data_IF_540658903152
#
_entry.id   IF_540658903152
#
_cell.length_a   1.000
_cell.length_b   1.000
_cell.length_c   1.000
_cell.angle_alpha   90.00
_cell.angle_beta   90.00
_cell.angle_gamma   90.00
#
_symmetry.space_group_name_H-M   'P 1'
#
loop_
_entity.id
_entity.type
_entity.pdbx_description
1 polymer ?
#
# COMPACT_ATOMS: atom_id res chain seq x y z
N UNK A 1 26.01 -2.01 27.84
CA UNK A 1 26.77 -1.41 26.93
C UNK A 1 25.61 -1.00 26.60
N UNK A 2 25.21 0.40 26.14
CA UNK A 2 23.57 1.38 25.69
C UNK A 2 24.15 0.79 23.61
N UNK A 3 23.58 -0.24 23.25
CA UNK A 3 23.56 -0.22 21.67
C UNK A 3 22.81 1.43 21.45
N UNK A 4 24.12 1.88 20.65
CA UNK A 4 23.06 3.19 19.71
C UNK A 4 22.42 2.80 19.08
N UNK A 5 21.46 3.06 18.72
CA UNK A 5 20.35 3.11 18.13
C UNK A 5 20.60 3.83 16.60
N UNK A 6 21.54 3.12 15.52
CA UNK A 6 21.62 4.32 14.00
C UNK A 6 20.12 4.18 13.48
N UNK A 7 19.73 5.26 13.57
CA UNK A 7 18.40 5.59 12.73
C UNK A 7 18.71 5.00 11.34
N UNK A 8 17.72 4.57 10.85
CA UNK A 8 18.09 4.11 9.15
C UNK A 8 18.01 5.40 8.29
N UNK A 9 18.96 5.70 7.99
CA UNK A 9 19.05 7.46 6.76
C UNK A 9 18.55 6.51 5.54
N UNK A 10 17.94 6.73 4.75
CA UNK A 10 18.04 6.27 3.72
C UNK A 10 18.39 7.47 2.78
N UNK A 11 18.70 6.88 1.58
CA UNK A 11 19.62 7.71 0.62
C UNK A 11 18.20 8.91 -0.12
N UNK A 12 18.66 10.12 0.15
CA UNK A 12 17.73 11.38 -0.89
C UNK A 12 18.67 11.28 -1.64
N UNK A 13 17.79 11.48 -2.98
CA UNK A 13 18.39 11.99 -3.86
C UNK A 13 17.96 13.84 -4.42
N UNK A 14 18.77 14.64 -5.00
CA UNK A 14 17.91 15.20 -5.78
C UNK A 14 17.51 15.57 -6.05
N UNK A 15 16.45 16.50 -6.13
CA UNK A 15 15.43 16.29 -7.21
C UNK A 15 15.99 17.14 -8.84
N UNK A 16 15.52 16.83 -9.65
CA UNK A 16 16.09 16.95 -11.01
C UNK A 16 15.57 18.20 -11.55
N UNK A 17 16.71 18.98 -11.27
CA UNK A 17 16.96 20.53 -12.14
C UNK A 17 16.73 20.74 -13.11
N UNK A 18 17.36 19.71 -14.15
CA UNK A 18 16.43 20.09 -15.81
C UNK A 18 16.35 18.63 -15.94
N UNK A 19 15.38 18.67 -16.68
CA UNK A 19 14.76 17.50 -17.69
C UNK A 19 13.23 18.26 -18.03
N UNK A 20 12.72 17.59 -19.34
CA UNK A 20 11.25 17.84 -19.61
C UNK A 20 10.44 17.13 -18.86
N UNK A 21 8.99 17.83 -18.63
CA UNK A 21 7.90 17.04 -17.89
C UNK A 21 7.27 16.57 -19.18
N UNK A 22 7.18 14.97 -19.00
CA UNK A 22 6.33 14.53 -20.07
C UNK A 22 4.63 14.63 -19.96
N UNK A 23 3.84 14.79 -20.79
CA UNK A 23 2.81 14.77 -20.26
C UNK A 23 1.81 14.07 -21.44
N UNK A 24 1.20 13.46 -21.06
CA UNK A 24 -0.15 13.20 -21.63
C UNK A 24 -1.39 13.25 -21.70
N UNK A 25 -2.50 14.39 -22.20
CA UNK A 25 -3.23 14.85 -21.73
C UNK A 25 -3.39 15.99 -20.34
N UNK A 26 -3.90 15.16 -19.28
CA UNK A 26 -3.90 15.79 -17.63
C UNK A 26 -2.96 14.93 -16.79
N UNK A 27 -1.90 13.45 -17.41
CA UNK A 27 -0.99 12.84 -16.24
C UNK A 27 0.07 13.16 -17.36
N UNK A 28 0.77 13.44 -15.74
CA UNK A 28 2.46 12.63 -16.23
C UNK A 28 2.80 11.75 -16.81
N UNK A 29 3.73 11.42 -17.28
CA UNK A 29 3.84 9.89 -18.21
C UNK A 29 5.66 9.72 -17.97
N UNK A 30 6.16 8.73 -17.33
CA UNK A 30 7.46 8.72 -17.72
C UNK A 30 7.33 8.04 -18.96
N UNK A 31 9.00 7.53 -19.39
CA UNK A 31 9.43 6.91 -20.59
C UNK A 31 9.12 6.15 -21.08
N UNK A 32 8.49 4.99 -20.39
CA UNK A 32 7.56 3.84 -21.00
C UNK A 32 5.91 4.36 -21.19
N UNK A 33 5.93 5.37 -21.07
CA UNK A 33 4.40 5.98 -21.47
C UNK A 33 3.46 5.61 -19.90
N UNK A 34 4.02 5.40 -19.08
CA UNK A 34 2.89 4.79 -17.72
C UNK A 34 2.52 6.02 -17.05
N UNK A 35 1.14 6.70 -17.01
CA UNK A 35 0.86 7.94 -16.49
C UNK A 35 0.67 8.13 -15.22
N UNK A 36 0.72 8.56 -14.25
CA UNK A 36 0.79 8.69 -12.79
C UNK A 36 -0.65 9.07 -12.51
N UNK A 37 -1.01 8.04 -11.62
CA UNK A 37 -2.78 8.07 -11.16
C UNK A 37 -3.04 7.57 -10.36
N UNK A 38 -2.12 7.19 -9.61
CA UNK A 38 -2.19 6.48 -7.92
C UNK A 38 -1.40 7.15 -7.30
N UNK A 39 -1.57 7.71 -5.89
CA UNK A 39 -0.50 7.97 -5.22
C UNK A 39 -0.75 7.18 -3.33
N UNK A 40 0.20 6.87 -3.06
CA UNK A 40 0.10 5.93 -2.15
C UNK A 40 0.82 6.86 -0.63
N UNK A 41 0.06 7.34 0.35
CA UNK A 41 1.02 8.37 0.85
C UNK A 41 1.00 7.67 2.77
N UNK A 42 1.77 7.43 3.21
CA UNK A 42 2.52 7.03 4.77
C UNK A 42 1.96 7.96 5.61
N UNK A 43 1.01 8.00 6.24
CA UNK A 43 0.67 8.91 7.37
C UNK A 43 1.10 8.79 8.14
N UNK A 44 2.00 7.54 8.64
CA UNK A 44 2.56 7.07 9.98
C UNK A 44 3.61 6.22 10.05
N UNK A 45 4.61 6.82 10.76
CA UNK A 45 5.80 5.45 10.58
C UNK A 45 5.74 4.43 11.53
N UNK A 46 4.28 5.28 12.05
CA UNK A 46 3.73 3.93 13.62
C UNK A 46 3.13 2.95 13.48
N UNK A 47 3.16 1.74 14.14
CA UNK A 47 2.10 0.49 14.01
C UNK A 47 2.45 -0.40 15.67
N UNK A 48 1.01 -0.76 15.44
CA UNK A 48 0.91 -1.52 16.90
C UNK A 48 1.08 -2.83 16.44
N UNK A 49 1.48 -3.38 15.25
CA UNK A 49 1.85 -4.84 14.73
C UNK A 49 3.05 -4.78 14.61
N UNK A 50 3.70 -5.76 15.00
CA UNK A 50 4.92 -6.31 14.50
C UNK A 50 5.22 -7.69 13.14
N UNK A 51 4.35 -7.28 12.24
CA UNK A 51 3.95 -8.69 11.01
C UNK A 51 5.43 -8.89 10.65
N UNK A 52 5.97 -10.01 10.29
CA UNK A 52 7.46 -10.30 10.30
C UNK A 52 7.70 -10.21 9.14
N UNK A 53 6.93 -9.97 8.31
CA UNK A 53 7.04 -9.71 6.79
C UNK A 53 7.92 -7.74 6.61
N UNK A 54 6.78 -6.97 7.46
CA UNK A 54 6.82 -5.77 7.28
C UNK A 54 7.30 -5.04 8.28
N UNK A 55 7.41 -5.42 9.39
CA UNK A 55 8.03 -4.42 11.06
C UNK A 55 8.39 -5.43 12.26
N UNK A 56 9.50 -6.55 11.66
CA UNK A 56 9.54 -7.41 12.76
C UNK A 56 10.67 -6.84 14.20
N UNK A 57 10.16 -7.45 15.28
CA UNK A 57 10.60 -7.19 16.52
C UNK A 57 12.11 -7.25 16.44
N UNK A 58 12.86 -7.64 16.09
CA UNK A 58 14.26 -7.81 15.73
C UNK A 58 15.15 -6.23 15.44
N UNK A 59 14.14 -6.05 14.43
CA UNK A 59 14.56 -4.71 14.10
C UNK A 59 13.53 -3.60 14.56
N UNK A 60 12.57 -3.87 15.08
CA UNK A 60 11.60 -2.32 15.61
C UNK A 60 11.29 -2.76 17.21
N UNK A 61 12.59 -2.84 17.74
CA UNK A 61 12.45 -3.12 19.11
C UNK A 61 11.78 -2.06 19.94
N UNK A 62 10.72 -2.12 21.06
CA UNK A 62 10.80 -1.26 22.00
C UNK A 62 11.38 0.43 21.91
N UNK A 63 12.97 -0.24 22.21
CA UNK A 63 13.77 1.39 21.75
C UNK A 63 13.48 2.03 20.11
N UNK A 64 13.01 1.41 19.35
CA UNK A 64 12.90 1.89 18.07
C UNK A 64 12.49 3.51 18.21
N UNK A 65 13.41 4.71 17.71
CA UNK A 65 13.23 6.11 17.81
C UNK A 65 11.97 5.80 15.84
N UNK A 66 10.50 5.91 16.66
CA UNK A 66 10.09 7.00 15.47
C UNK A 66 10.19 8.49 15.12
N UNK A 67 9.85 8.55 13.94
CA UNK A 67 9.99 10.18 13.71
C UNK A 67 9.69 10.89 14.90
N UNK A 68 9.91 12.05 14.57
CA UNK A 68 9.54 13.09 16.15
C UNK A 68 7.86 13.80 14.91
N UNK A 69 6.91 14.14 15.40
CA UNK A 69 5.51 15.08 14.96
C UNK A 69 6.34 16.11 14.25
N UNK A 70 7.85 16.91 14.34
CA UNK A 70 7.73 17.79 13.47
C UNK A 70 8.63 17.85 12.54
N UNK A 71 8.71 15.75 12.20
CA UNK A 71 9.35 15.35 11.28
C UNK A 71 8.72 14.55 9.66
N UNK A 72 7.38 14.19 10.94
CA UNK A 72 6.62 14.36 9.29
C UNK A 72 5.63 15.33 9.10
N UNK A 73 4.78 14.97 7.98
CA UNK A 73 4.48 15.57 7.20
C UNK A 73 2.97 15.76 7.86
N UNK A 74 2.38 17.45 7.89
CA UNK A 74 1.05 17.62 8.24
C UNK A 74 0.13 17.47 7.03
N UNK A 75 -0.81 17.40 7.65
CA UNK A 75 -2.28 16.93 6.91
C UNK A 75 -2.57 18.45 5.62
N UNK A 76 -2.17 19.34 6.09
CA UNK A 76 -2.19 20.66 5.15
C UNK A 76 -1.30 20.26 4.33
N UNK A 77 -0.03 20.31 4.75
CA UNK A 77 1.25 19.69 3.97
C UNK A 77 1.13 18.22 2.63
N UNK A 78 0.15 17.14 3.14
CA UNK A 78 -0.74 16.07 2.63
C UNK A 78 -1.70 16.89 1.48
N UNK A 79 -2.62 17.67 1.87
CA UNK A 79 -3.95 18.06 0.97
C UNK A 79 -3.06 19.19 -0.17
N UNK A 80 -2.13 19.68 0.26
CA UNK A 80 -1.64 20.35 -0.49
C UNK A 80 -1.00 19.82 -1.85
N UNK A 81 -0.26 18.79 -1.40
CA UNK A 81 0.38 18.08 -2.06
C UNK A 81 -0.44 17.32 -3.35
N UNK A 82 -1.86 16.76 -2.56
CA UNK A 82 -2.76 15.61 -3.19
C UNK A 82 -3.65 16.34 -4.26
N UNK A 83 -3.92 18.03 -4.39
CA UNK A 83 -4.38 18.93 -4.75
C UNK A 83 -3.64 19.06 -5.56
N UNK A 84 -2.38 19.58 -5.86
CA UNK A 84 -1.36 19.80 -6.94
C UNK A 84 -1.35 18.55 -7.83
N UNK A 85 -1.39 17.01 -7.59
CA UNK A 85 -1.42 15.90 -7.99
C UNK A 85 -2.90 15.37 -8.69
N UNK A 86 -3.75 15.64 -8.11
CA UNK A 86 -5.02 15.39 -8.73
C UNK A 86 -5.27 16.28 -9.55
N UNK A 87 -4.80 18.17 -9.78
CA UNK A 87 -4.52 18.51 -11.04
C UNK A 87 -4.19 18.16 -12.16
N UNK A 88 -3.20 17.34 -11.72
CA UNK A 88 -1.99 16.78 -12.63
C UNK A 88 -2.53 15.36 -12.70
N UNK A 89 -3.89 14.89 -12.94
CA UNK A 89 -4.10 13.30 -13.42
C UNK A 89 -4.16 12.31 -12.48
N UNK A 90 -3.52 12.80 -11.19
CA UNK A 90 -3.80 11.59 -10.14
C UNK A 90 -5.10 11.34 -9.83
N UNK A 91 -6.21 10.37 -10.01
CA UNK A 91 -7.27 10.42 -9.88
C UNK A 91 -7.98 8.92 -8.45
N UNK A 92 -6.35 8.62 -7.85
CA UNK A 92 -6.60 8.29 -6.75
C UNK A 92 -5.52 8.45 -5.62
N UNK A 93 -6.01 8.56 -4.07
CA UNK A 93 -5.02 8.55 -2.85
C UNK A 93 -5.37 7.17 -1.98
N UNK A 94 -4.38 6.49 -1.59
CA UNK A 94 -4.52 5.59 -0.62
C UNK A 94 -3.86 6.51 0.53
N UNK A 95 -4.49 6.06 1.39
CA UNK A 95 -3.60 6.55 3.01
C UNK A 95 -3.29 5.15 3.17
N UNK A 96 -1.87 5.03 3.90
CA UNK A 96 -1.50 4.25 4.48
C UNK A 96 -0.60 3.94 5.84
N UNK A 97 0.44 3.50 5.80
CA UNK A 97 1.68 4.09 6.54
C UNK A 97 2.27 2.75 7.46
N UNK A 98 2.47 2.82 8.68
CA UNK A 98 2.93 1.73 9.78
C UNK A 98 1.37 1.79 9.81
N UNK A 99 0.74 1.81 10.76
CA UNK A 99 -1.15 1.34 11.21
C UNK A 99 -1.63 2.91 10.67
N UNK A 100 -2.19 3.52 10.02
CA UNK A 100 -2.65 5.00 9.83
C UNK A 100 -3.93 5.28 10.63
N UNK A 101 -4.80 4.20 10.73
CA UNK A 101 -5.85 4.40 12.51
C UNK A 101 -5.22 4.70 13.48
N UNK A 102 -4.07 5.02 13.55
CA UNK A 102 -2.94 5.50 15.29
C UNK A 102 -2.68 6.73 14.92
N UNK A 103 -2.68 7.56 13.23
CA UNK A 103 -2.95 8.77 13.00
C UNK A 103 -3.90 9.61 13.67
N UNK A 104 -3.63 10.27 15.38
CA UNK A 104 -5.01 11.10 15.47
C UNK A 104 -5.76 12.30 14.55
N UNK A 105 -6.93 12.23 14.35
CA UNK A 105 -7.55 13.11 13.16
C UNK A 105 -7.21 12.62 11.69
N UNK A 106 -7.23 11.29 11.63
CA UNK A 106 -7.01 10.62 9.89
C UNK A 106 -7.99 10.76 9.25
N UNK A 107 -9.56 11.08 10.01
CA UNK A 107 -11.29 11.35 9.32
C UNK A 107 -10.80 12.67 8.79
N UNK A 108 -10.37 13.59 9.44
CA UNK A 108 -10.53 15.07 8.95
C UNK A 108 -9.34 14.86 7.82
N UNK A 109 -8.67 14.08 7.54
CA UNK A 109 -7.97 14.19 6.31
C UNK A 109 -8.79 13.44 5.19
N UNK A 110 -9.44 12.22 5.37
CA UNK A 110 -10.27 11.84 4.79
C UNK A 110 -11.32 12.92 3.94
N UNK A 111 -11.50 13.28 4.85
CA UNK A 111 -13.12 14.40 4.40
C UNK A 111 -12.49 15.64 3.79
N UNK A 112 -11.25 16.28 3.80
CA UNK A 112 -10.82 17.05 2.90
C UNK A 112 -10.08 16.69 1.79
N UNK A 113 -9.51 15.57 1.33
CA UNK A 113 -9.65 14.61 0.41
C UNK A 113 -10.47 14.35 -0.21
N UNK A 114 -11.58 13.79 0.24
CA UNK A 114 -12.81 13.50 -0.40
C UNK A 114 -13.45 15.19 -0.90
N UNK A 115 -13.09 16.28 -0.85
CA UNK A 115 -13.24 17.44 -1.57
C UNK A 115 -12.71 17.77 -2.89
N UNK A 116 -11.79 16.92 -3.32
CA UNK A 116 -11.12 17.34 -4.47
C UNK A 116 -11.78 16.32 -5.45
N UNK A 117 -11.77 17.25 -6.56
CA UNK A 117 -11.53 16.70 -8.01
C UNK A 117 -10.73 16.65 -9.18
N UNK A 118 -10.65 15.10 -9.56
CA UNK A 118 -9.72 15.20 -10.39
C UNK A 118 -10.18 16.17 -11.65
N UNK A 119 -9.12 15.84 -12.78
CA UNK A 119 -8.83 16.97 -13.60
C UNK A 119 -10.13 16.90 -14.52
N UNK A 120 -11.38 15.85 -14.66
CA UNK A 120 -12.45 15.62 -15.46
C UNK A 120 -13.50 15.44 -14.69
N UNK A 121 -13.24 16.29 -13.43
CA UNK A 121 -14.43 16.64 -12.29
C UNK A 121 -15.28 15.56 -11.54
N UNK A 122 -14.84 14.33 -11.67
CA UNK A 122 -15.10 13.33 -11.00
C UNK A 122 -14.68 13.14 -9.53
N UNK A 123 -15.25 12.65 -8.24
CA UNK A 123 -14.09 12.90 -6.85
C UNK A 123 -13.36 12.20 -6.99
N UNK A 124 -12.49 12.37 -6.41
CA UNK A 124 -11.00 11.88 -5.82
C UNK A 124 -11.44 10.72 -5.09
N UNK A 125 -10.88 9.67 -5.70
CA UNK A 125 -10.83 7.60 -5.33
C UNK A 125 -10.15 7.94 -3.99
N UNK A 126 -10.84 8.00 -2.27
CA UNK A 126 -9.87 8.19 -1.41
C UNK A 126 -10.31 6.58 -0.98
N UNK A 127 -9.03 6.02 -0.91
CA UNK A 127 -8.86 4.73 -0.68
C UNK A 127 -8.12 4.44 1.05
N UNK A 128 -8.06 3.64 1.74
CA UNK A 128 -7.57 3.21 3.62
C UNK A 128 -7.03 1.93 3.43
N UNK A 129 -5.28 1.72 3.64
CA UNK A 129 -5.33 0.45 4.18
C UNK A 129 -4.84 -0.01 5.70
N UNK A 130 -5.19 -1.04 6.62
CA UNK A 130 -5.47 -0.81 7.88
C UNK A 130 -5.02 -2.14 8.25
N UNK A 131 -4.24 -2.37 9.34
CA UNK A 131 -4.32 -3.84 9.72
C UNK A 131 -5.54 -4.54 11.00
N UNK A 132 -6.33 -3.03 11.01
CA UNK A 132 -8.06 -3.34 11.30
C UNK A 132 -8.32 -3.45 12.87
N UNK A 133 -6.61 -3.17 13.48
CA UNK A 133 -6.68 -3.49 15.09
C UNK A 133 -7.83 -2.43 15.40
N UNK A 134 -7.72 -0.88 14.90
CA UNK A 134 -8.82 0.00 15.81
C UNK A 134 -9.79 0.34 15.01
N UNK A 135 -9.70 -0.54 13.55
CA UNK A 135 -11.15 -0.37 12.94
C UNK A 135 -12.66 -0.32 13.81
N UNK A 136 -12.98 -1.39 14.06
CA UNK A 136 -14.56 -1.34 14.87
C UNK A 136 -14.69 -0.37 15.70
N UNK A 137 -13.63 0.17 16.20
CA UNK A 137 -13.86 1.89 17.15
C UNK A 137 -14.08 3.13 16.21
N UNK A 138 -13.25 2.95 14.99
CA UNK A 138 -13.68 3.60 13.81
C UNK A 138 -14.09 3.96 12.60
N UNK A 139 -14.84 2.61 12.30
CA UNK A 139 -15.07 2.39 10.96
C UNK A 139 -16.76 3.71 10.52
N UNK A 140 -17.44 4.26 12.19
CA UNK A 140 -18.63 5.04 11.98
C UNK A 140 -18.04 6.47 11.35
N UNK A 141 -17.00 6.69 12.06
CA UNK A 141 -16.01 7.93 11.87
C UNK A 141 -15.73 7.54 10.48
N UNK A 142 -14.90 7.14 10.38
CA UNK A 142 -14.34 6.76 8.62
C UNK A 142 -15.06 7.21 7.34
N UNK A 143 -16.75 6.22 7.65
CA UNK A 143 -17.78 6.49 6.53
C UNK A 143 -18.41 7.51 6.47
N UNK A 144 -18.52 8.47 7.77
CA UNK A 144 -18.89 9.68 8.41
C UNK A 144 -18.40 10.82 7.40
N UNK A 145 -16.71 10.41 7.53
CA UNK A 145 -15.73 11.39 6.72
C UNK A 145 -15.75 10.87 5.29
N UNK A 146 -16.60 10.24 4.51
CA UNK A 146 -17.36 9.81 3.72
C UNK A 146 -15.96 8.95 2.89
N UNK A 147 -15.41 7.90 3.41
CA UNK A 147 -13.98 6.88 2.71
C UNK A 147 -15.62 5.95 2.23
N UNK A 148 -14.95 5.42 1.03
CA UNK A 148 -15.78 4.19 0.60
C UNK A 148 -15.16 2.76 0.09
N UNK A 149 -13.64 3.21 0.18
CA UNK A 149 -12.81 1.96 0.28
C UNK A 149 -11.91 1.95 1.13
N UNK A 150 -11.83 0.15 1.36
CA UNK A 150 -11.32 0.29 2.80
C UNK A 150 -10.08 -0.98 2.35
N UNK A 151 -9.11 -1.38 2.44
CA UNK A 151 -8.30 -3.08 2.09
C UNK A 151 -7.85 -2.87 4.00
N UNK A 152 -8.58 -4.03 4.42
CA UNK A 152 -7.94 -4.90 5.48
C UNK A 152 -6.80 -5.88 5.54
N UNK A 153 -5.72 -6.13 6.03
CA UNK A 153 -4.53 -7.42 6.36
C UNK A 153 -5.23 -8.00 7.22
N UNK A 154 -5.33 -9.44 6.82
CA UNK A 154 -5.75 -10.41 7.63
C UNK A 154 -5.39 -11.30 6.82
N UNK A 155 -3.83 -12.13 7.24
CA UNK A 155 -3.28 -13.44 6.54
C UNK A 155 -3.56 -14.62 7.03
N UNK A 156 -4.47 -14.83 8.12
CA UNK A 156 -4.76 -15.97 7.96
C UNK A 156 -6.27 -15.96 9.43
N UNK A 157 -7.37 -17.02 9.42
CA UNK A 157 -8.81 -17.29 10.03
C UNK A 157 -8.26 -17.56 11.61
N UNK A 158 -7.01 -18.63 11.61
CA UNK A 158 -6.44 -19.40 12.59
C UNK A 158 -5.54 -18.44 13.21
N UNK A 159 -6.18 -18.47 14.67
CA UNK A 159 -5.58 -17.37 15.65
C UNK A 159 -4.49 -17.31 15.95
N UNK A 160 -3.60 -18.56 15.96
CA UNK A 160 -1.81 -19.33 16.65
C UNK A 160 -1.89 -18.73 15.25
N UNK A 161 -1.51 -18.85 14.12
CA UNK A 161 -1.18 -18.63 12.68
C UNK A 161 -1.54 -16.68 12.84
N UNK A 162 -2.28 -16.44 12.76
CA UNK A 162 -2.43 -14.23 13.26
C UNK A 162 -1.55 -14.50 13.67
N UNK A 163 -1.38 -14.33 15.16
CA UNK A 163 -0.67 -14.18 16.36
C UNK A 163 0.58 -14.66 15.61
N UNK A 164 0.75 -15.66 15.06
CA UNK A 164 2.50 -15.86 14.79
C UNK A 164 2.95 -14.68 13.75
N UNK A 165 2.10 -14.76 12.68
CA UNK A 165 2.26 -13.14 11.60
C UNK A 165 2.62 -12.24 11.94
N UNK A 166 1.32 -11.89 12.56
CA UNK A 166 1.95 -10.26 13.15
C UNK A 166 2.32 -10.28 14.81
N UNK A 167 3.05 -11.18 15.24
CA UNK A 167 4.16 -11.18 16.32
C UNK A 167 3.29 -10.50 17.55
N UNK A 168 2.30 -10.18 17.72
CA UNK A 168 1.61 -9.77 18.84
C UNK A 168 0.28 -10.29 19.39
N UNK A 169 0.02 -10.38 20.70
CA UNK A 169 -0.71 -10.68 21.09
C UNK A 169 -2.59 -9.96 20.93
N UNK A 170 -2.82 -10.22 19.58
CA UNK A 170 -4.13 -9.32 19.11
C UNK A 170 -5.22 -10.14 18.87
N UNK A 171 -6.38 -10.53 19.23
CA UNK A 171 -7.36 -11.68 18.98
C UNK A 171 -8.04 -11.08 17.43
N UNK A 172 -7.89 -12.06 16.39
CA UNK A 172 -8.71 -11.99 15.40
C UNK A 172 -9.89 -11.66 15.25
N UNK A 173 -10.83 -12.16 15.98
CA UNK A 173 -12.08 -11.30 15.79
C UNK A 173 -12.63 -10.65 16.47
N UNK A 174 -11.44 -9.18 16.82
CA UNK A 174 -11.64 -8.29 16.84
C UNK A 174 -11.34 -7.06 15.55
N UNK A 175 -10.91 -7.54 14.49
CA UNK A 175 -10.15 -7.35 13.52
C UNK A 175 -11.61 -8.10 12.94
N UNK A 176 -11.66 -9.17 12.19
CA UNK A 176 -13.58 -9.20 11.86
C UNK A 176 -14.73 -8.66 12.66
N UNK A 177 -14.72 -8.54 13.95
CA UNK A 177 -15.73 -7.82 13.74
C UNK A 177 -15.92 -6.30 13.35
N UNK A 178 -14.27 -5.83 13.25
CA UNK A 178 -14.04 -4.30 12.47
C UNK A 178 -14.28 -4.75 10.82
N UNK A 179 -14.74 -5.19 10.64
CA UNK A 179 -14.78 -5.26 8.79
C UNK A 179 -16.29 -5.15 8.87
N UNK A 180 -17.07 -6.53 9.84
CA UNK A 180 -18.31 -5.85 9.99
C UNK A 180 -19.01 -4.88 10.21
N UNK A 181 -18.37 -4.19 11.42
CA UNK A 181 -19.13 -2.98 11.64
C UNK A 181 -18.64 -1.64 10.32
N UNK A 182 -17.38 -2.01 9.71
CA UNK A 182 -17.06 -1.19 8.48
C UNK A 182 -18.26 -1.28 7.21
N UNK A 183 -18.60 -2.55 7.22
CA UNK A 183 -19.70 -2.46 6.46
C UNK A 183 -21.22 -2.17 6.73
N UNK A 184 -21.22 -2.57 8.00
CA UNK A 184 -22.59 -1.98 8.51
C UNK A 184 -22.63 -0.15 8.78
N UNK A 185 -21.53 0.28 8.39
CA UNK A 185 -21.16 1.37 8.63
C UNK A 185 -21.67 2.28 7.31
N UNK A 186 -21.64 1.42 6.43
CA UNK A 186 -21.69 2.14 4.57
C UNK A 186 -20.82 2.25 3.84
N UNK A 187 -19.46 1.72 4.15
CA UNK A 187 -18.38 1.58 3.25
C UNK A 187 -18.08 0.57 2.64
N UNK A 188 -18.67 0.99 1.20
CA UNK A 188 -19.17 0.39 0.10
C UNK A 188 -18.25 -0.91 -0.46
N UNK A 189 -16.88 -0.45 -0.29
CA UNK A 189 -15.81 -1.58 -0.81
C UNK A 189 -14.78 -1.68 0.20
N UNK A 190 -15.34 -2.62 0.78
CA UNK A 190 -14.45 -3.84 1.79
C UNK A 190 -13.40 -4.77 1.36
N UNK A 191 -12.40 -4.78 1.33
CA UNK A 191 -11.24 -5.95 0.58
C UNK A 191 -10.31 -6.20 1.81
N UNK A 192 -10.01 -7.55 1.61
CA UNK A 192 -8.91 -8.20 2.32
C UNK A 192 -7.63 -8.51 1.41
N UNK A 193 -6.51 -8.18 2.46
CA UNK A 193 -5.06 -8.28 1.54
C UNK A 193 -5.24 -9.79 2.44
N UNK A 194 -4.51 -10.60 1.57
CA UNK A 194 -3.62 -12.04 2.41
C UNK A 194 -1.90 -11.93 1.48
N UNK A 195 -1.63 -11.80 2.40
CA UNK A 195 0.14 -11.97 2.09
C UNK A 195 0.47 -13.65 2.15
N UNK A 196 0.47 -14.78 1.00
CA UNK A 196 0.65 -15.65 1.51
C UNK A 196 1.98 -16.41 0.96
N UNK A 197 2.46 -16.72 2.45
CA UNK A 197 3.88 -17.37 2.47
C UNK A 197 3.54 -19.05 2.91
N UNK A 198 4.31 -20.00 1.80
CA UNK A 198 5.10 -20.89 1.88
C UNK A 198 5.50 -21.45 3.19
N UNK A 199 5.23 -22.76 3.79
CA UNK A 199 4.93 -23.16 5.29
C UNK A 199 5.07 -22.11 6.62
N UNK A 200 3.77 -21.21 6.24
CA UNK A 200 3.35 -20.15 6.89
C UNK A 200 1.97 -20.31 6.84
N UNK A 201 1.04 -20.16 6.05
CA UNK A 201 -0.01 -19.59 5.94
C UNK A 201 -1.15 -19.94 5.01
N UNK A 202 -0.21 -21.34 3.83
CA UNK A 202 -0.76 -21.67 2.51
C UNK A 202 -2.26 -22.50 3.29
N UNK A 203 -2.30 -23.20 4.46
CA UNK A 203 -3.30 -23.45 4.94
C UNK A 203 -4.35 -22.78 5.63
N UNK A 204 -4.62 -21.83 5.42
CA UNK A 204 -5.23 -20.66 5.58
C UNK A 204 -6.15 -20.05 3.99
N UNK A 205 -5.67 -20.34 2.89
CA UNK A 205 -6.38 -20.14 1.92
C UNK A 205 -7.70 -20.15 1.81
N UNK A 206 -8.36 -21.43 1.79
CA UNK A 206 -9.53 -21.85 1.53
C UNK A 206 -10.49 -21.46 3.02
N UNK A 207 -10.27 -21.71 4.01
CA UNK A 207 -10.57 -21.08 5.26
C UNK A 207 -11.01 -19.40 4.86
N UNK A 208 -10.27 -18.80 4.77
CA UNK A 208 -10.50 -17.16 4.55
C UNK A 208 -11.28 -17.16 3.05
N UNK A 209 -11.11 -17.62 2.29
CA UNK A 209 -12.12 -17.49 1.23
C UNK A 209 -13.39 -18.00 1.70
N UNK A 210 -13.67 -19.37 1.92
CA UNK A 210 -15.49 -19.70 2.67
C UNK A 210 -15.59 -18.77 3.64
N UNK A 211 -14.92 -18.04 4.43
CA UNK A 211 -15.66 -17.17 5.29
C UNK A 211 -15.69 -15.90 4.74
N UNK A 212 -15.32 -15.58 3.29
CA UNK A 212 -15.75 -13.99 2.46
C UNK A 212 -16.71 -14.38 1.76
N UNK A 213 -16.67 -15.15 1.16
CA UNK A 213 -17.63 -15.81 0.02
C UNK A 213 -18.92 -15.57 0.79
N UNK A 214 -19.83 -14.74 -0.55
CA UNK A 214 -20.93 -13.78 -0.40
C UNK A 214 -21.30 -13.10 1.12
N UNK A 215 -20.32 -12.38 1.20
CA UNK A 215 -20.45 -11.64 2.23
C UNK A 215 -19.99 -10.17 1.86
N UNK A 216 -19.76 -10.02 0.41
CA UNK A 216 -19.82 -9.14 -0.25
C UNK A 216 -17.97 -8.22 0.25
N UNK A 217 -17.43 -9.15 0.32
CA UNK A 217 -15.78 -8.94 0.88
C UNK A 217 -15.12 -9.18 -0.60
N UNK A 218 -14.14 -8.51 -0.87
CA UNK A 218 -12.87 -9.38 -2.03
C UNK A 218 -12.52 -9.43 -1.44
N UNK A 219 -11.80 -10.82 -0.83
CA UNK A 219 -10.43 -11.50 -0.60
C UNK A 219 -9.13 -11.32 -2.15
N UNK A 220 -8.07 -11.04 -1.37
CA UNK A 220 -7.26 -10.57 -2.73
C UNK A 220 -6.17 -11.58 -1.69
N UNK A 221 -5.82 -12.33 -2.21
CA UNK A 221 -3.99 -13.04 -2.04
C UNK A 221 -3.13 -12.26 -3.31
N UNK A 222 -2.24 -12.40 -2.23
CA UNK A 222 -0.91 -11.53 -2.39
C UNK A 222 0.48 -12.50 -2.35
N UNK A 223 1.26 -12.48 -3.83
CA UNK A 223 2.53 -13.84 -3.15
C UNK A 223 3.41 -12.78 -2.40
N UNK A 224 4.41 -13.43 -1.99
CA UNK A 224 5.12 -12.80 -0.61
C UNK A 224 6.19 -12.22 -1.57
N UNK A 225 6.21 -10.73 -1.18
CA UNK A 225 7.10 -10.26 -2.32
C UNK A 225 8.15 -9.45 -0.81
N UNK A 226 9.78 -9.57 -1.91
CA UNK A 226 10.73 -9.01 -1.60
C UNK A 226 11.05 -7.81 -0.87
N UNK A 227 9.63 -6.92 -0.04
CA UNK A 227 9.85 -5.82 0.26
C UNK A 227 10.60 -5.35 1.75
N UNK A 228 11.21 -4.03 1.04
CA UNK A 228 11.65 -3.40 2.41
C UNK A 228 13.72 -4.45 2.50
N UNK A 229 14.48 -4.46 3.38
CA UNK A 229 15.58 -4.59 3.84
C UNK A 229 15.63 -5.88 4.99
N UNK A 230 14.57 -6.02 5.58
CA UNK A 230 14.36 -6.93 6.81
C UNK A 230 13.27 -7.92 6.97
N UNK A 231 12.59 -8.37 5.69
CA UNK A 231 11.75 -9.42 5.71
C UNK A 231 11.86 -10.80 5.53
N UNK A 232 13.83 -10.89 5.30
CA UNK A 232 13.88 -11.98 5.10
C UNK A 232 13.67 -13.08 3.84
N UNK A 233 12.91 -12.47 2.72
CA UNK A 233 12.34 -12.88 1.58
C UNK A 233 13.55 -13.98 0.76
N UNK A 234 12.84 -14.82 0.70
CA UNK A 234 13.86 -16.21 -0.59
C UNK A 234 12.73 -17.01 -1.22
N UNK A 235 13.10 -16.80 -2.36
CA UNK A 235 11.83 -17.54 -3.93
C UNK A 235 11.30 -18.55 -3.19
N UNK A 236 11.58 -19.41 -2.89
CA UNK A 236 11.51 -20.58 -2.00
C UNK A 236 10.16 -20.56 -1.36
N UNK A 237 10.04 -19.31 -0.54
CA UNK A 237 8.66 -18.99 0.40
C UNK A 237 7.46 -18.49 -0.95
N UNK A 238 7.92 -18.79 -1.65
CA UNK A 238 6.60 -18.00 -2.79
C UNK A 238 6.00 -19.07 -3.04
N UNK A 239 4.77 -18.75 -3.04
CA UNK A 239 3.45 -20.13 -3.93
C UNK A 239 3.11 -19.16 -4.99
N UNK A 240 3.32 -19.35 -5.79
CA UNK A 240 2.86 -18.86 -7.74
C UNK A 240 1.25 -18.47 -7.49
N UNK A 241 0.65 -17.09 -7.78
CA UNK A 241 -0.76 -17.35 -7.97
C UNK A 241 -1.39 -18.25 -8.58
N UNK A 242 -0.81 -18.80 -9.39
CA UNK A 242 -1.77 -19.96 -9.89
C UNK A 242 -1.95 -21.05 -9.58
N UNK A 243 -0.69 -21.79 -8.49
CA UNK A 243 -1.09 -22.71 -7.72
C UNK A 243 -2.41 -22.12 -6.62
N UNK A 244 -1.94 -20.64 -5.96
CA UNK A 244 -3.31 -20.42 -5.20
C UNK A 244 -5.05 -20.11 -5.82
N UNK A 245 -4.96 -20.17 -7.24
CA UNK A 245 -6.05 -19.80 -8.50
C UNK A 245 -6.46 -21.82 -8.37
N UNK A 246 -5.54 -22.63 -8.86
CA UNK A 246 -6.00 -23.82 -8.91
C UNK A 246 -6.66 -24.40 -7.57
N UNK A 247 -5.95 -24.83 -6.18
CA UNK A 247 -6.81 -24.65 -5.17
C UNK A 247 -8.25 -24.34 -4.88
N UNK A 248 -7.98 -22.62 -4.81
CA UNK A 248 -9.63 -22.00 -4.52
C UNK A 248 -10.60 -22.82 -6.01
N UNK A 249 -9.94 -23.21 -6.93
CA UNK A 249 -10.80 -23.40 -7.83
C UNK A 249 -11.17 -24.68 -8.03
N UNK A 250 -10.33 -25.29 -7.19
CA UNK A 250 -10.68 -27.02 -6.76
C UNK A 250 -12.03 -27.25 -6.09
N UNK A 251 -12.28 -26.06 -5.21
CA UNK A 251 -13.40 -26.11 -3.79
C UNK A 251 -14.28 -25.70 -4.12
N UNK A 252 -13.76 -23.68 -5.01
CA UNK A 252 -14.83 -22.59 -5.14
C UNK A 252 -14.94 -22.70 -6.60
N UNK A 253 -15.32 -23.22 -7.28
CA UNK A 253 -15.70 -23.15 -9.06
C UNK A 253 -15.27 -21.09 -9.53
N UNK A 254 -14.24 -20.94 -9.74
CA UNK A 254 -13.94 -19.54 -10.16
C UNK A 254 -13.92 -19.41 -11.45
N UNK A 255 -14.03 -18.14 -12.23
CA UNK A 255 -14.10 -17.68 -13.12
C UNK A 255 -13.27 -16.43 -13.27
N UNK A 256 -12.25 -16.51 -14.53
CA UNK A 256 -11.60 -14.87 -14.89
C UNK A 256 -12.50 -13.58 -15.12
N UNK A 257 -12.55 -11.78 -14.80
CA UNK A 257 -13.10 -11.37 -15.02
C UNK A 257 -12.34 -9.98 -15.27
N UNK A 258 -12.57 -9.45 -16.54
CA UNK A 258 -11.85 -8.02 -16.74
C UNK A 258 -11.56 -7.10 -15.70
N UNK A 259 -10.14 -6.53 -15.98
CA UNK A 259 -9.89 -5.33 -14.84
C UNK A 259 -11.00 -4.34 -14.98
N UNK A 260 -11.49 -3.61 -13.82
CA UNK A 260 -11.92 -2.34 -13.54
C UNK A 260 -11.14 -1.23 -14.40
N UNK A 261 -10.21 -1.15 -14.91
CA UNK A 261 -9.23 0.01 -15.17
C UNK A 261 -7.43 -0.45 -15.82
N UNK A 262 -7.18 -0.07 -16.70
CA UNK A 262 -6.05 -0.58 -17.05
C UNK A 262 -4.98 -0.23 -15.99
N UNK A 263 -3.99 -1.68 -15.45
CA UNK A 263 -3.21 -1.08 -14.28
C UNK A 263 -3.69 -1.77 -13.19
N UNK A 264 -4.76 -1.99 -12.61
CA UNK A 264 -5.33 -2.38 -11.85
C UNK A 264 -4.38 -3.82 -11.21
N UNK A 265 -3.65 -3.70 -10.19
CA UNK A 265 -2.92 -4.93 -9.45
C UNK A 265 -3.40 -6.34 -9.88
N UNK A 266 -4.56 -6.27 -9.12
CA UNK A 266 -5.05 -7.66 -9.29
C UNK A 266 -5.65 -8.06 -10.01
N UNK A 267 -5.36 -9.26 -10.84
CA UNK A 267 -6.35 -10.01 -11.43
C UNK A 267 -7.98 -10.39 -10.66
N UNK A 268 -8.41 -10.12 -11.34
CA UNK A 268 -9.87 -10.43 -10.62
C UNK A 268 -10.36 -11.82 -11.24
N UNK A 269 -11.36 -12.15 -10.50
CA UNK A 269 -12.15 -13.75 -10.85
C UNK A 269 -13.50 -13.69 -10.14
N UNK A 270 -14.45 -14.20 -10.49
CA UNK A 270 -15.95 -14.27 -9.78
C UNK A 270 -15.99 -15.77 -9.32
N UNK A 271 -16.91 -16.18 -8.57
CA UNK A 271 -17.44 -17.40 -8.12
C UNK A 271 -18.33 -17.94 -9.18
N UNK A 272 -18.29 -18.86 -9.19
CA UNK A 272 -19.33 -19.57 -10.88
C UNK A 272 -21.15 -19.16 -10.58
N UNK A 273 -21.23 -19.62 -8.81
CA UNK A 273 -22.35 -19.78 -8.02
C UNK A 273 -22.68 -18.24 -7.91
N UNK A 274 -21.83 -16.89 -8.72
CA UNK A 274 -22.37 -15.52 -8.12
C UNK A 274 -22.78 -15.47 -6.34
N UNK A 275 -21.51 -16.08 -6.07
CA UNK A 275 -21.11 -15.65 -4.36
C UNK A 275 -20.17 -14.87 -4.23
N UNK A 276 -19.89 -13.63 -4.87
CA UNK A 276 -18.84 -12.86 -5.14
C UNK A 276 -17.42 -13.10 -5.87
N UNK A 277 -17.05 -11.84 -5.50
CA UNK A 277 -15.73 -11.63 -6.28
C UNK A 277 -13.92 -12.09 -5.61
N UNK A 278 -13.16 -12.15 -5.92
CA UNK A 278 -12.00 -12.99 -5.21
C UNK A 278 -11.04 -12.25 -6.44
N UNK A 279 -9.49 -11.86 -5.85
CA UNK A 279 -8.57 -11.59 -7.05
C UNK A 279 -7.30 -11.71 -6.01
N UNK A 280 -6.10 -11.92 -7.09
CA UNK A 280 -5.16 -12.49 -7.08
C UNK A 280 -3.81 -11.59 -7.27
N UNK A 281 -2.66 -11.21 -6.91
CA UNK A 281 -1.92 -9.99 -7.15
C UNK A 281 -0.59 -10.96 -7.43
N UNK A 282 -0.01 -11.31 -8.33
CA UNK A 282 1.16 -12.13 -8.70
C UNK A 282 2.18 -11.07 -8.77
N UNK A 283 2.66 -10.61 -8.08
CA UNK A 283 3.97 -9.58 -8.30
C UNK A 283 5.29 -10.18 -8.50
N UNK A 284 4.97 -12.11 -8.54
CA UNK A 284 6.77 -12.45 -8.06
C UNK A 284 6.83 -12.94 -9.64
N UNK A 285 5.19 -14.16 -9.98
CA UNK A 285 5.35 -15.03 -11.18
C UNK A 285 5.16 -13.94 -12.50
N UNK A 286 3.55 -13.15 -11.89
CA UNK A 286 3.41 -12.20 -13.11
C UNK A 286 3.78 -10.88 -13.23
N UNK A 287 4.64 -10.00 -13.15
CA UNK A 287 4.48 -9.02 -12.61
C UNK A 287 4.41 -8.12 -13.73
N UNK A 288 3.98 -7.00 -13.17
CA UNK A 288 2.40 -5.48 -13.47
C UNK A 288 3.41 -4.58 -13.75
N UNK A 289 4.65 -4.33 -13.84
CA UNK A 289 5.70 -2.95 -13.84
C UNK A 289 5.33 -2.37 -15.16
N UNK A 290 4.87 -3.02 -16.35
CA UNK A 290 4.13 -2.29 -17.85
C UNK A 290 2.92 -1.45 -17.77
N UNK A 291 2.41 -1.76 -16.65
CA UNK A 291 1.39 -0.78 -16.16
C UNK A 291 1.33 -0.49 -14.85
N UNK A 292 2.25 0.20 -14.63
CA UNK A 292 2.24 0.63 -12.73
C UNK A 292 1.88 2.04 -12.43
N UNK A 293 1.32 2.84 -12.37
CA UNK A 293 0.78 4.21 -12.15
C UNK A 293 0.84 4.98 -11.02
N UNK A 294 1.67 4.31 -10.24
CA UNK A 294 1.66 4.65 -8.49
C UNK A 294 3.06 5.25 -8.29
N UNK A 295 2.97 6.40 -7.59
CA UNK A 295 3.75 7.12 -6.98
C UNK A 295 3.70 6.73 -5.16
N UNK A 296 4.38 6.73 -4.61
CA UNK A 296 4.22 6.78 -2.85
C UNK A 296 5.21 7.92 -2.50
N UNK A 297 4.54 8.56 -1.61
CA UNK A 297 4.87 9.36 -0.53
C UNK A 297 5.12 8.77 0.60
N UNK A 298 6.62 8.98 1.37
CA UNK A 298 6.56 8.85 2.94
C UNK A 298 6.11 9.15 4.09
N UNK A 299 6.22 9.16 5.43
CA UNK A 299 5.65 9.93 6.18
C UNK A 299 6.32 11.14 6.65
N UNK A 300 7.77 11.30 5.67
CA UNK A 300 8.23 12.34 5.89
C UNK A 300 8.22 13.56 4.40
N UNK A 301 7.79 12.96 3.84
CA UNK A 301 7.72 13.60 2.80
C UNK A 301 8.42 13.32 1.85
N UNK A 302 9.25 11.95 1.58
CA UNK A 302 10.16 12.03 -0.15
C UNK A 302 8.95 10.93 -0.45
N UNK A 303 9.20 11.52 -1.85
CA UNK A 303 8.33 10.53 -3.40
C UNK A 303 9.20 9.31 -3.78
N UNK A 304 9.12 8.64 -3.97
CA UNK A 304 9.54 6.97 -4.38
C UNK A 304 9.17 6.86 -5.29
N UNK A 305 9.45 5.99 -6.42
CA UNK A 305 9.33 5.66 -7.72
C UNK A 305 8.28 4.28 -7.75
N UNK A 306 8.69 3.43 -6.70
CA UNK A 306 8.66 2.12 -6.98
C UNK A 306 8.53 1.38 -5.46
N UNK A 307 8.04 0.29 -4.93
CA UNK A 307 7.84 -0.11 -4.00
C UNK A 307 9.29 -0.68 -3.37
N UNK A 308 9.70 -1.16 -4.62
CA UNK A 308 11.34 -1.35 -4.06
C UNK A 308 12.49 -0.94 -4.29
N UNK A 309 12.52 0.84 -4.40
CA UNK A 309 12.66 1.83 -4.67
C UNK A 309 14.25 1.71 -3.34
N UNK A 310 15.18 2.26 -3.72
CA UNK A 310 16.58 2.16 -3.05
C UNK A 310 17.06 3.63 -2.36
N UNK A 311 16.02 4.82 -2.99
CA UNK A 311 16.21 6.35 -2.77
C UNK A 311 14.80 6.55 -2.85
N UNK A 312 14.76 7.87 -2.48
CA UNK A 312 13.71 8.82 -2.64
C UNK A 312 14.25 10.37 -2.75
N UNK A 313 13.56 11.59 -2.79
CA UNK A 313 13.25 12.38 -3.60
C UNK A 313 12.69 13.62 -2.75
N UNK A 314 13.60 14.11 -1.51
CA UNK A 314 12.80 15.25 -0.46
C UNK A 314 12.30 16.23 -1.29
N UNK A 315 10.88 16.32 -0.83
CA UNK A 315 9.74 17.18 -1.18
C UNK A 315 9.78 18.08 -0.41
N UNK A 316 9.29 17.70 1.00
CA UNK A 316 8.77 17.71 2.46
C UNK A 316 9.67 19.49 2.50
N UNK A 317 11.21 19.80 1.97
CA UNK A 317 12.12 21.02 1.99
C UNK A 317 11.74 21.91 1.23
N UNK A 318 10.83 21.07 0.17
CA UNK A 318 10.23 22.63 -1.18
C UNK A 318 9.48 23.17 -0.45
N UNK A 319 7.97 22.26 0.42
CA UNK A 319 6.96 23.01 1.01
C UNK A 319 7.07 23.51 2.05
N UNK A 320 8.41 23.35 2.67
CA UNK A 320 8.38 24.10 4.29
C UNK A 320 9.63 25.39 3.77
N UNK A 321 10.25 25.36 2.49
CA UNK A 321 11.05 26.10 1.75
C UNK A 321 10.61 27.45 1.12
N UNK A 322 9.05 27.13 1.18
CA UNK A 322 8.17 28.62 0.83
C UNK A 322 8.31 28.44 -1.32
N UNK A 323 8.51 27.06 -1.62
CA UNK A 323 8.09 26.95 -3.04
C UNK A 323 6.59 27.15 -2.93
N UNK A 324 6.28 27.37 -4.58
CA UNK A 324 5.15 27.73 -5.20
C UNK A 324 4.47 26.34 -5.45
N UNK A 325 3.02 26.16 -5.61
CA UNK A 325 2.71 25.31 -6.43
C UNK A 325 3.30 24.70 -7.77
N UNK A 326 3.33 25.93 -8.40
CA UNK A 326 3.90 25.30 -9.74
C UNK A 326 5.29 24.78 -9.63
N UNK A 327 6.65 25.54 -8.76
CA UNK A 327 7.76 24.75 -8.42
C UNK A 327 7.42 23.49 -7.80
N UNK A 328 6.72 23.00 -7.23
CA UNK A 328 6.50 21.66 -6.67
C UNK A 328 5.84 20.21 -7.60
N UNK A 329 4.60 21.11 -8.74
CA UNK A 329 4.45 20.34 -9.63
C UNK A 329 5.08 19.97 -10.31
N UNK A 330 5.98 21.02 -10.97
CA UNK A 330 7.43 20.53 -12.01
C UNK A 330 8.09 19.71 -11.68
N UNK A 331 8.72 19.89 -9.93
CA UNK A 331 9.60 18.95 -9.54
C UNK A 331 9.03 17.84 -9.82
N UNK A 332 7.42 17.20 -9.16
CA UNK A 332 6.91 16.35 -9.33
C UNK A 332 6.75 15.11 -10.34
N UNK A 333 6.47 16.27 -11.52
CA UNK A 333 6.21 16.14 -13.12
C UNK A 333 7.76 15.69 -13.64
N UNK A 334 9.30 16.16 -13.12
CA UNK A 334 10.39 15.42 -12.97
C UNK A 334 10.56 14.60 -12.69
N UNK A 335 10.68 14.55 -11.23
CA UNK A 335 10.29 13.25 -10.96
C UNK A 335 10.04 11.80 -11.31
N UNK A 336 8.99 11.82 -11.98
CA UNK A 336 7.65 10.92 -12.31
C UNK A 336 8.10 10.73 -14.20
N UNK A 337 8.86 11.63 -14.76
CA UNK A 337 9.54 11.75 -15.98
C UNK A 337 10.60 11.15 -16.60
N UNK A 338 11.14 11.08 -15.52
CA UNK A 338 12.86 10.78 -14.90
C UNK A 338 12.59 8.77 -14.23
N UNK A 339 11.72 8.12 -14.55
CA UNK A 339 11.06 7.11 -14.00
C UNK A 339 11.21 5.72 -15.39
N UNK A 340 12.41 5.29 -14.79
CA UNK A 340 12.69 3.75 -15.47
C UNK A 340 12.21 2.46 -14.49
N UNK A 341 12.02 2.53 -13.72
CA UNK A 341 11.79 1.16 -12.55
C UNK A 341 10.81 0.13 -13.19
N UNK A 342 11.27 -0.37 -13.04
CA UNK A 342 10.50 -1.77 -13.56
C UNK A 342 10.91 -3.68 -12.60
N UNK A 343 11.64 -3.07 -11.25
CA UNK A 343 12.10 -3.83 -10.52
C UNK A 343 11.95 -5.47 -10.81
N UNK A 344 10.61 -5.76 -10.71
CA UNK A 344 9.44 -7.13 -10.51
C UNK A 344 9.70 -7.83 -11.70
N UNK A 345 10.66 -6.92 -12.96
CA UNK A 345 10.47 -7.63 -14.60
C UNK A 345 11.96 -8.26 -14.12
N UNK A 346 12.71 -7.89 -13.83
CA UNK A 346 14.23 -8.56 -13.65
C UNK A 346 14.49 -8.91 -11.90
N UNK A 347 13.39 -9.38 -11.34
CA UNK A 347 14.04 -9.81 -10.26
C UNK A 347 14.34 -11.47 -10.56
N UNK A 348 15.81 -11.34 -9.95
CA UNK A 348 16.06 -13.39 -10.04
C UNK A 348 16.59 -12.89 -8.05
N UNK A 349 16.56 -14.26 -7.53
CA UNK A 349 17.15 -14.75 -6.44
C UNK A 349 18.61 -13.65 -5.96
N UNK A 350 19.40 -13.80 -7.18
CA UNK A 350 20.82 -12.95 -6.99
C UNK A 350 20.29 -11.21 -6.91
N UNK A 351 19.67 -10.50 -7.96
CA UNK A 351 19.00 -9.14 -7.55
C UNK A 351 18.43 -8.97 -6.59
N UNK A 352 17.90 -9.60 -6.21
CA UNK A 352 16.50 -9.38 -4.65
C UNK A 352 18.39 -9.52 -3.48
N UNK A 353 18.80 -10.40 -3.26
CA UNK A 353 20.05 -10.52 -2.38
C UNK A 353 20.91 -9.38 -2.66
N UNK A 354 21.25 -9.00 -3.59
CA UNK A 354 22.17 -7.88 -4.25
C UNK A 354 21.41 -6.41 -3.47
N UNK A 355 20.12 -6.28 -3.56
CA UNK A 355 19.43 -4.95 -3.55
C UNK A 355 18.81 -4.58 -2.05
N UNK A 356 18.83 -6.35 -1.22
CA UNK A 356 18.27 -6.35 -0.41
C UNK A 356 18.86 -5.43 1.08
N UNK A 357 20.15 -5.05 1.23
CA UNK A 357 20.51 -3.95 2.52
C UNK A 357 20.10 -2.82 2.35
N UNK A 358 19.78 -2.29 0.43
CA UNK A 358 19.16 -0.82 0.37
C UNK A 358 17.91 -0.52 -0.16
N UNK A 359 17.10 -1.43 0.16
CA UNK A 359 15.48 -1.29 -0.39
C UNK A 359 15.18 -0.94 1.05
N UNK A 360 13.88 0.32 0.90
CA UNK A 360 13.23 1.22 1.90
C UNK A 360 12.68 0.31 2.13
N UNK A 361 12.47 0.69 3.65
CA UNK A 361 11.13 -0.62 4.40
C UNK A 361 9.55 -0.32 4.12
N UNK A 362 9.37 -0.96 3.92
CA UNK A 362 7.09 -1.18 3.03
C UNK A 362 6.46 -0.32 4.33
N UNK A 363 7.03 -0.38 5.19
CA UNK A 363 6.30 0.24 6.64
C UNK A 363 6.36 1.97 6.61
N UNK A 364 7.59 2.26 6.18
CA UNK A 364 8.11 3.60 6.13
C UNK A 364 7.50 4.54 4.80
N UNK A 365 7.15 3.28 3.78
CA UNK A 365 6.76 3.96 2.23
C UNK A 365 5.50 3.93 1.84
N UNK A 366 4.95 2.86 2.64
CA UNK A 366 3.31 2.51 2.52
C UNK A 366 3.36 0.93 1.68
N UNK A 367 2.86 0.54 2.24
CA UNK A 367 2.21 -1.25 2.00
C UNK A 367 1.23 -1.26 1.18
#
# INVERSE_FOLDING_TARGET
MSRKVIPIKYITKTIPLAGEVHREGAHWVDPRGRPLRDIRISVTDRCNFRCRYCMPKEKFEKEHLFLAHTEILSFEEIIRLARIAVENGVEKIRLTGGEPLLRKGIENLITELGKLKTWNGKPLDVALTTNGSALQAKAKALAAAGLKRLTVSLDAMDAEIYKQLNDVDFPIERTLAGIETAQKAGISSVKINVVVKRGTNEKELIKIAEHFRGTGVIVRYIEYMDVGATNGWRMDDVIPSRQIVEEINSRYPIEPVDPNYPGEVATRWRYKDGMGEIGFISSVSEPFCRECSRIRLSVDGKLYKCLFATEGFDIRQMLRGGASDEEIEDAIGRIWSARDDHYSEIRTAETSAERAKHKIEMSYIGG
#
